data_IF_487513707590
#
_entry.id   IF_487513707590
#
_cell.length_a   1.000
_cell.length_b   1.000
_cell.length_c   1.000
_cell.angle_alpha   90.00
_cell.angle_beta   90.00
_cell.angle_gamma   90.00
#
_symmetry.space_group_name_H-M   'P 1'
#
loop_
_entity.id
_entity.type
_entity.pdbx_description
1 polymer ?
#
# COMPACT_ATOMS: atom_id res chain seq x y z
N UNK A 1 -21.48 -19.50 -18.95
CA UNK A 1 -21.57 -18.72 -17.60
C UNK A 1 -22.24 -17.44 -17.54
N UNK A 2 -23.67 -17.43 -16.88
CA UNK A 2 -24.17 -16.47 -17.30
C UNK A 2 -23.85 -15.24 -16.46
N UNK A 3 -23.88 -14.19 -17.42
CA UNK A 3 -23.33 -12.59 -17.17
C UNK A 3 -23.48 -11.99 -16.06
N UNK A 4 -24.61 -12.61 -15.05
CA UNK A 4 -24.63 -11.77 -13.31
C UNK A 4 -23.41 -12.44 -12.44
N UNK A 5 -22.72 -13.71 -13.20
CA UNK A 5 -22.27 -14.49 -12.15
C UNK A 5 -20.40 -13.83 -12.29
N UNK A 6 -20.43 -13.47 -13.99
CA UNK A 6 -19.30 -12.83 -14.06
C UNK A 6 -18.53 -11.77 -13.79
N UNK A 7 -19.66 -10.65 -13.27
CA UNK A 7 -19.62 -9.40 -12.72
C UNK A 7 -19.34 -9.37 -11.57
N UNK A 8 -19.98 -10.69 -10.55
CA UNK A 8 -19.68 -10.82 -9.38
C UNK A 8 -18.34 -11.20 -9.14
N UNK A 9 -17.87 -11.75 -10.27
CA UNK A 9 -16.18 -12.73 -9.58
C UNK A 9 -15.17 -11.22 -10.14
N UNK A 10 -15.30 -10.04 -11.15
CA UNK A 10 -14.68 -9.34 -11.39
C UNK A 10 -14.87 -8.10 -10.14
N UNK A 11 -15.59 -8.08 -9.18
CA UNK A 11 -15.93 -6.86 -8.31
C UNK A 11 -15.31 -7.66 -7.04
N UNK A 12 -15.10 -9.27 -7.03
CA UNK A 12 -15.22 -9.81 -5.64
C UNK A 12 -12.88 -10.05 -5.78
N UNK A 13 -12.45 -10.04 -7.15
CA UNK A 13 -11.04 -9.21 -7.71
C UNK A 13 -10.94 -8.14 -7.45
N UNK A 14 -11.73 -7.20 -7.73
CA UNK A 14 -11.27 -5.45 -7.45
C UNK A 14 -11.25 -5.41 -6.12
N UNK A 15 -12.09 -5.73 -5.12
CA UNK A 15 -12.00 -5.37 -3.34
C UNK A 15 -10.91 -6.50 -3.40
N UNK A 16 -10.43 -7.48 -3.72
CA UNK A 16 -9.21 -8.38 -2.80
C UNK A 16 -8.09 -7.83 -3.80
N UNK A 17 -8.47 -7.23 -4.61
CA UNK A 17 -6.98 -6.11 -5.12
C UNK A 17 -6.81 -4.68 -4.03
N UNK A 18 -8.09 -4.18 -3.65
CA UNK A 18 -8.03 -2.62 -2.84
C UNK A 18 -7.70 -3.37 -1.63
N UNK A 19 -8.09 -4.68 -1.20
CA UNK A 19 -7.27 -4.71 0.31
C UNK A 19 -5.89 -5.25 0.33
N UNK A 20 -5.13 -5.45 -0.59
CA UNK A 20 -3.73 -5.85 -1.18
C UNK A 20 -2.61 -4.87 -1.24
N UNK A 21 -3.53 -3.74 -1.83
CA UNK A 21 -2.67 -2.44 -1.20
C UNK A 21 -1.91 -1.75 -0.30
N UNK A 22 -2.30 -1.84 0.60
CA UNK A 22 -1.06 -1.15 1.74
C UNK A 22 0.08 -2.11 1.37
N UNK A 23 -0.07 -3.51 1.16
CA UNK A 23 1.32 -4.37 0.81
C UNK A 23 2.01 -3.92 -0.12
N UNK A 24 1.46 -3.18 -1.19
CA UNK A 24 2.84 -3.04 -2.18
C UNK A 24 3.13 -1.83 -1.89
N UNK A 25 4.22 -1.59 -2.59
CA UNK A 25 5.23 -0.08 -2.21
C UNK A 25 4.79 1.15 -2.31
N UNK A 26 5.26 2.48 -1.59
CA UNK A 26 4.32 2.91 -1.24
C UNK A 26 4.30 4.10 -2.96
N UNK A 27 5.36 4.12 -3.60
CA UNK A 27 5.16 4.92 -4.84
C UNK A 27 4.26 4.34 -5.76
N UNK A 28 4.01 2.78 -5.50
CA UNK A 28 2.76 2.33 -6.70
C UNK A 28 1.60 2.46 -6.15
N UNK A 29 1.22 2.95 -5.02
CA UNK A 29 -0.19 2.75 -4.39
C UNK A 29 -1.04 3.36 -4.89
N UNK A 30 -1.10 4.78 -5.02
CA UNK A 30 -2.16 5.93 -5.88
C UNK A 30 -2.11 5.50 -7.11
N UNK A 31 -0.82 5.13 -8.06
CA UNK A 31 -1.59 4.75 -9.06
C UNK A 31 -2.30 3.69 -9.12
N UNK A 32 -2.06 2.18 -8.49
CA UNK A 32 -3.04 0.82 -8.41
C UNK A 32 -4.44 1.81 -7.78
N UNK A 33 -4.22 2.30 -6.49
CA UNK A 33 -5.64 2.92 -6.04
C UNK A 33 -6.58 3.87 -7.71
N UNK A 34 -6.13 4.05 -8.51
CA UNK A 34 -6.43 4.71 -9.85
C UNK A 34 -7.03 4.11 -10.01
N UNK A 35 -5.98 2.91 -10.20
CA UNK A 35 -6.55 1.82 -11.62
C UNK A 35 -7.93 0.71 -11.42
N UNK A 36 -8.00 0.63 -9.92
CA UNK A 36 -8.58 -0.14 -9.38
C UNK A 36 -10.31 0.47 -9.46
N UNK A 37 -10.07 2.23 -8.74
CA UNK A 37 -11.10 2.64 -9.29
C UNK A 37 -11.71 3.05 -10.22
N UNK A 38 -11.33 2.94 -11.63
CA UNK A 38 -11.69 3.09 -12.93
C UNK A 38 -12.02 1.34 -13.18
N UNK A 39 -11.62 0.62 -13.00
CA UNK A 39 -11.88 -0.63 -13.58
C UNK A 39 -13.31 -0.73 -12.53
N UNK A 40 -13.54 -0.70 -10.81
CA UNK A 40 -14.84 -0.51 -10.17
C UNK A 40 -16.31 -0.05 -11.06
N UNK A 41 -15.41 1.53 -11.30
CA UNK A 41 -16.99 2.32 -12.18
C UNK A 41 -16.71 1.74 -13.90
N UNK A 42 -15.93 1.02 -14.69
CA UNK A 42 -16.12 0.59 -15.18
C UNK A 42 -17.28 -0.55 -15.42
N UNK A 43 -17.13 -1.82 -14.43
CA UNK A 43 -17.82 -2.81 -14.10
C UNK A 43 -18.44 -2.31 -13.57
N UNK A 44 -19.20 -1.50 -12.70
CA UNK A 44 -20.79 -0.62 -12.75
C UNK A 44 -21.38 -0.30 -13.79
N UNK A 45 -20.98 0.75 -14.29
CA UNK A 45 -21.56 1.37 -15.77
C UNK A 45 -22.52 -0.11 -16.28
N UNK A 46 -21.19 -1.30 -16.76
CA UNK A 46 -21.61 -2.17 -17.60
C UNK A 46 -22.88 -2.86 -16.91
N UNK A 47 -22.79 -3.12 -15.37
CA UNK A 47 -23.78 -3.89 -14.69
C UNK A 47 -24.94 -2.55 -14.55
N UNK A 48 -25.17 -1.30 -15.21
CA UNK A 48 -26.00 -0.59 -15.31
C UNK A 48 -26.87 -0.38 -16.53
N UNK A 49 -26.44 -1.01 -17.22
CA UNK A 49 -26.87 -0.90 -18.59
C UNK A 49 -27.95 -1.96 -19.50
N UNK A 50 -28.60 -1.91 -18.44
CA UNK A 50 -29.72 -2.80 -19.04
C UNK A 50 -30.88 -1.78 -20.12
N UNK A 51 -30.29 -0.93 -20.45
CA UNK A 51 -31.18 0.03 -21.84
C UNK A 51 -30.27 0.95 -22.32
N UNK A 52 -30.68 0.99 -23.76
CA UNK A 52 -30.35 2.15 -24.51
C UNK A 52 -28.68 1.41 -24.40
N UNK A 53 -28.31 1.02 -26.16
CA UNK A 53 -27.23 0.48 -26.74
C UNK A 53 -27.27 2.23 -27.37
N UNK A 54 -26.08 3.24 -27.26
CA UNK A 54 -25.43 3.73 -28.43
C UNK A 54 -23.93 4.08 -27.87
N UNK A 55 -23.52 3.64 -28.77
CA UNK A 55 -21.98 4.16 -29.31
C UNK A 55 -20.92 3.90 -28.11
N UNK A 56 -20.03 2.77 -27.54
CA UNK A 56 -19.11 2.26 -27.56
C UNK A 56 -19.14 0.82 -26.74
N UNK A 57 -19.33 0.00 -27.50
CA UNK A 57 -19.24 -1.24 -27.35
C UNK A 57 -17.75 -1.80 -26.36
N UNK A 58 -18.26 -1.79 -25.12
CA UNK A 58 -16.77 -2.17 -24.30
C UNK A 58 -16.57 -3.45 -24.09
N UNK A 59 -16.44 -4.92 -24.77
CA UNK A 59 -16.06 -5.74 -24.75
C UNK A 59 -15.75 -6.29 -23.28
N UNK A 60 -16.27 -7.08 -23.08
CA UNK A 60 -15.65 -7.70 -21.23
C UNK A 60 -14.71 -8.10 -21.14
N UNK A 61 -14.00 -8.76 -22.38
CA UNK A 61 -12.45 -9.33 -22.49
C UNK A 61 -11.36 -7.83 -22.27
N UNK A 62 -12.04 -6.75 -22.33
CA UNK A 62 -10.75 -5.43 -22.12
C UNK A 62 -10.31 -5.28 -20.53
N UNK A 63 -11.88 -6.04 -19.63
CA UNK A 63 -11.68 -5.55 -18.76
C UNK A 63 -10.76 -6.83 -17.71
N UNK A 64 -10.77 -8.06 -18.04
CA UNK A 64 -10.25 -9.13 -17.21
C UNK A 64 -8.81 -9.05 -17.86
N UNK A 65 -8.55 -8.20 -19.14
CA UNK A 65 -6.93 -8.22 -19.47
C UNK A 65 -6.46 -7.18 -18.47
N UNK A 66 -7.23 -5.89 -18.26
CA UNK A 66 -6.66 -5.21 -17.58
C UNK A 66 -6.47 -5.45 -16.14
N UNK A 67 -7.34 -5.95 -15.51
CA UNK A 67 -7.21 -6.69 -14.24
C UNK A 67 -6.29 -7.37 -14.21
N UNK A 68 -5.75 -8.40 -15.22
CA UNK A 68 -5.00 -9.80 -15.04
C UNK A 68 -3.35 -8.82 -15.09
N UNK A 69 -3.53 -7.81 -15.75
CA UNK A 69 -2.44 -6.63 -16.05
C UNK A 69 -2.11 -5.64 -14.46
N UNK A 70 -2.83 -5.46 -14.04
CA UNK A 70 -3.03 -4.45 -12.61
C UNK A 70 -2.69 -5.90 -11.34
N UNK A 71 -2.77 -7.07 -11.44
CA UNK A 71 -2.98 -8.02 -10.79
C UNK A 71 -1.14 -8.64 -10.80
N UNK A 72 -0.69 -8.74 -11.64
CA UNK A 72 1.10 -8.78 -12.42
C UNK A 72 1.58 -7.62 -11.85
N UNK A 73 1.24 -6.52 -11.95
CA UNK A 73 1.91 -5.47 -11.23
C UNK A 73 2.25 -4.94 -10.20
N UNK A 74 0.94 -5.44 -9.25
CA UNK A 74 1.29 -5.64 -8.23
C UNK A 74 1.25 -6.35 -6.69
N UNK A 75 1.64 -7.77 -7.33
CA UNK A 75 2.42 -8.89 -7.44
C UNK A 75 3.72 -8.56 -7.34
N UNK A 76 4.32 -7.85 -8.60
CA UNK A 76 6.04 -7.36 -8.46
C UNK A 76 6.21 -6.44 -7.58
N UNK A 77 5.09 -5.47 -7.37
CA UNK A 77 5.27 -4.46 -5.96
C UNK A 77 5.41 -4.68 -4.93
N UNK A 78 4.57 -5.83 -4.50
CA UNK A 78 4.38 -6.68 -3.17
C UNK A 78 5.83 -7.24 -2.60
N UNK A 79 6.21 -8.20 -3.81
CA UNK A 79 7.11 -8.83 -3.99
C UNK A 79 8.96 -8.14 -3.93
N UNK A 80 8.88 -7.12 -4.32
CA UNK A 80 9.60 -5.50 -3.62
C UNK A 80 9.79 -5.42 -2.19
N UNK A 81 8.88 -5.18 -2.59
CA UNK A 81 8.64 -4.91 -0.46
C UNK A 81 8.59 -6.00 0.55
N UNK A 82 8.23 -7.47 -0.10
CA UNK A 82 8.47 -8.48 0.46
C UNK A 82 10.21 -8.52 1.10
N UNK A 83 10.70 -8.41 -0.32
CA UNK A 83 12.15 -8.78 -0.76
C UNK A 83 13.01 -7.46 0.47
N UNK A 84 12.97 -6.29 0.67
CA UNK A 84 12.75 -5.46 0.92
C UNK A 84 12.73 -5.32 2.53
N UNK A 85 12.00 -5.98 3.36
CA UNK A 85 11.54 -6.45 4.61
C UNK A 85 11.88 -7.37 4.94
N UNK A 86 12.60 -8.47 3.97
CA UNK A 86 13.73 -9.87 4.52
C UNK A 86 14.95 -8.88 4.43
N UNK A 87 15.12 -8.07 3.96
CA UNK A 87 16.45 -7.29 4.17
C UNK A 87 16.96 -5.96 4.93
N UNK A 88 15.52 -6.39 6.14
CA UNK A 88 16.21 -5.08 7.06
C UNK A 88 16.93 -5.50 7.84
N UNK A 89 18.23 -4.46 8.06
CA UNK A 89 19.03 -5.34 9.27
C UNK A 89 18.56 -5.20 10.68
N UNK A 90 18.73 -6.03 11.93
CA UNK A 90 18.59 -5.90 12.86
C UNK A 90 19.42 -4.76 13.43
N UNK A 91 18.17 -4.04 14.37
CA UNK A 91 18.26 -2.87 15.00
C UNK A 91 18.70 -2.84 16.40
N UNK A 92 19.31 -2.21 16.68
CA UNK A 92 19.34 -2.32 17.81
C UNK A 92 20.14 -1.10 18.72
N UNK A 93 19.96 -0.69 20.07
CA UNK A 93 20.01 0.29 20.63
C UNK A 93 21.02 0.78 22.02
N UNK A 94 21.65 1.33 22.01
CA UNK A 94 22.58 2.14 22.95
C UNK A 94 21.75 2.37 23.95
N UNK A 95 22.20 1.98 25.36
CA UNK A 95 21.06 2.18 26.19
C UNK A 95 21.18 3.70 26.88
N UNK A 96 22.64 4.19 26.89
CA UNK A 96 22.80 5.09 27.55
C UNK A 96 22.76 6.52 26.46
N UNK A 97 21.88 6.35 25.12
CA UNK A 97 21.42 7.77 24.60
C UNK A 97 20.16 7.77 25.32
N UNK A 98 19.88 9.02 25.62
CA UNK A 98 18.32 9.53 26.27
C UNK A 98 17.62 9.24 25.24
N UNK A 99 17.43 9.30 23.90
CA UNK A 99 16.18 8.78 23.14
C UNK A 99 15.92 7.62 22.72
N UNK A 100 17.15 6.52 23.48
CA UNK A 100 16.74 5.24 23.83
C UNK A 100 16.19 4.83 24.60
N UNK A 101 16.09 5.32 25.73
CA UNK A 101 14.73 5.15 26.75
C UNK A 101 13.44 5.61 25.97
N UNK A 102 13.44 6.38 25.36
CA UNK A 102 11.89 6.83 25.02
C UNK A 102 11.65 5.94 23.62
N UNK A 103 12.14 5.03 23.22
CA UNK A 103 11.81 4.17 22.08
C UNK A 103 10.78 3.95 21.93
N UNK A 104 9.95 3.05 23.26
CA UNK A 104 8.53 2.54 23.08
C UNK A 104 7.40 3.24 23.09
N UNK A 105 7.85 4.47 23.34
CA UNK A 105 6.93 5.55 23.32
C UNK A 105 7.07 6.77 22.30
N UNK A 106 7.99 6.47 21.64
CA UNK A 106 7.81 7.16 20.27
C UNK A 106 7.26 5.84 19.02
N UNK A 107 7.71 5.10 19.27
CA UNK A 107 7.01 3.97 18.13
C UNK A 107 5.57 4.02 18.53
N UNK A 108 4.84 4.22 19.75
CA UNK A 108 3.65 4.02 19.81
C UNK A 108 3.14 5.59 19.16
N UNK A 109 3.90 6.41 19.55
CA UNK A 109 3.36 7.92 19.04
C UNK A 109 3.39 7.86 17.51
N UNK A 110 4.40 7.25 16.47
CA UNK A 110 4.35 6.51 15.41
C UNK A 110 3.42 5.67 14.33
N UNK A 111 2.71 5.63 15.56
CA UNK A 111 1.85 4.22 15.02
C UNK A 111 0.20 5.07 15.45
N UNK A 112 0.04 5.77 16.33
CA UNK A 112 -1.62 6.64 16.60
C UNK A 112 -1.27 7.91 15.63
N UNK A 113 -0.41 8.11 15.40
CA UNK A 113 0.12 9.75 15.05
C UNK A 113 0.54 9.94 13.64
N UNK A 114 0.15 10.21 12.31
CA UNK A 114 0.75 10.98 11.24
C UNK A 114 2.08 11.48 11.51
N UNK A 115 2.00 12.65 12.30
CA UNK A 115 2.92 13.38 12.79
C UNK A 115 3.52 13.60 13.97
N UNK A 116 4.78 13.77 14.61
CA UNK A 116 4.74 13.71 15.89
C UNK A 116 5.76 14.76 15.89
N UNK A 117 6.68 16.15 16.88
CA UNK A 117 8.08 16.18 16.84
C UNK A 117 8.86 15.82 18.38
N UNK A 118 9.68 15.49 17.67
CA UNK A 118 10.34 14.95 18.77
C UNK A 118 12.01 15.86 19.20
N UNK A 119 11.43 16.82 20.05
CA UNK A 119 12.66 17.61 21.00
C UNK A 119 13.47 17.01 21.86
N UNK A 120 14.84 17.60 21.90
CA UNK A 120 15.88 17.07 22.63
C UNK A 120 17.29 17.89 22.65
N UNK A 121 17.99 17.95 23.62
CA UNK A 121 19.06 18.59 23.55
C UNK A 121 19.99 17.93 22.06
N UNK A 122 21.29 18.81 21.90
CA UNK A 122 22.02 18.04 20.62
C UNK A 122 22.78 17.04 21.74
N UNK A 123 23.24 15.65 20.87
CA UNK A 123 24.04 14.72 21.40
C UNK A 123 23.37 13.65 22.17
N UNK A 124 22.06 14.01 22.24
CA UNK A 124 20.82 13.05 22.87
C UNK A 124 20.59 11.56 21.85
N UNK A 125 20.86 11.64 20.49
CA UNK A 125 20.92 10.65 19.95
C UNK A 125 19.61 10.51 18.47
N UNK A 126 19.23 11.52 18.59
CA UNK A 126 18.27 11.89 17.65
C UNK A 126 18.47 11.50 16.07
N UNK A 127 19.06 11.99 15.74
CA UNK A 127 19.62 11.76 14.12
C UNK A 127 19.70 10.75 13.69
N UNK A 128 20.63 10.32 14.52
CA UNK A 128 21.47 8.15 14.63
C UNK A 128 20.10 7.07 14.99
N UNK A 129 19.08 7.80 16.03
CA UNK A 129 18.72 6.60 16.78
C UNK A 129 17.07 6.74 15.78
N UNK A 130 16.41 7.91 15.57
CA UNK A 130 15.01 8.24 14.60
C UNK A 130 15.05 7.39 13.57
N UNK A 131 15.90 7.66 12.99
CA UNK A 131 16.07 6.60 11.55
C UNK A 131 15.49 4.95 11.81
N UNK A 132 16.69 4.08 12.92
CA UNK A 132 16.45 3.04 13.45
C UNK A 132 14.78 2.76 14.07
N UNK A 133 14.17 3.91 14.69
CA UNK A 133 13.21 3.55 15.53
C UNK A 133 12.10 3.73 14.39
N UNK A 134 12.12 4.63 13.42
CA UNK A 134 10.87 4.35 12.42
C UNK A 134 11.37 3.17 11.51
N UNK A 135 12.40 2.48 11.32
CA UNK A 135 12.40 1.44 10.20
C UNK A 135 11.58 0.45 11.90
N UNK A 136 12.15 -0.17 12.55
CA UNK A 136 11.18 -0.86 13.47
C UNK A 136 9.77 -0.63 13.85
N UNK A 137 9.06 0.83 13.43
CA UNK A 137 7.87 1.20 12.95
C UNK A 137 7.33 0.68 11.99
N UNK A 138 7.76 -0.19 10.94
CA UNK A 138 7.48 -0.94 9.28
C UNK A 138 7.54 0.49 8.37
N UNK A 139 8.45 0.94 8.78
CA UNK A 139 8.55 2.66 7.85
C UNK A 139 9.82 2.22 7.07
N UNK A 140 10.47 2.61 5.91
CA UNK A 140 11.77 2.74 5.21
C UNK A 140 11.53 1.08 4.05
N UNK A 141 10.31 0.13 4.17
CA UNK A 141 10.08 -0.66 3.45
C UNK A 141 9.32 -0.72 2.30
N UNK A 142 8.61 0.75 2.40
CA UNK A 142 7.80 1.10 1.43
C UNK A 142 8.37 2.09 0.79
N UNK A 143 9.06 3.35 1.18
CA UNK A 143 9.70 4.25 0.84
C UNK A 143 11.48 4.25 1.10
N UNK A 144 11.96 5.37 1.63
CA UNK A 144 12.84 5.83 1.91
C UNK A 144 12.82 6.60 3.48
N UNK A 145 14.03 6.29 4.35
CA UNK A 145 14.08 7.21 5.44
C UNK A 145 15.40 7.76 5.01
N UNK A 146 15.80 9.20 5.30
CA UNK A 146 16.14 9.88 4.86
C UNK A 146 16.99 10.54 6.19
#
# INVERSE_FOLDING_TARGET
>A
MTRPAFAATIIQDIESLSALLPTCMGRDRHRFRRDINRLSKLVEAHGYSNGRADGASLEPSNVDNDLTKLRARMERSRQLADVRRASLPAVSYPEQLPISARRDEILRLLREHQVIIVAGETGSGKTTQLPKICLEAGRGVSGLIA
#
